data_IF_647588660821
#
_entry.id   IF_647588660821
#
_cell.length_a   1.000
_cell.length_b   1.000
_cell.length_c   1.000
_cell.angle_alpha   90.00
_cell.angle_beta   90.00
_cell.angle_gamma   90.00
#
_symmetry.space_group_name_H-M   'P 1'
#
loop_
_entity.id
_entity.type
_entity.pdbx_description
1 polymer ?
#
# COMPACT_ATOMS: atom_id res chain seq x y z
N UNK A 1 -9.31 4.12 -1.71
CA UNK A 1 -8.43 4.44 -1.16
C UNK A 1 -8.07 5.91 -0.43
N UNK A 2 -7.60 6.44 0.17
CA UNK A 2 -7.69 7.36 0.85
C UNK A 2 -7.49 8.60 -0.16
N UNK A 3 -7.30 9.47 -0.10
CA UNK A 3 -6.66 10.50 -0.64
C UNK A 3 -5.75 11.71 -0.06
N UNK A 4 -6.20 11.41 1.56
CA UNK A 4 -4.81 12.01 2.80
C UNK A 4 -4.73 10.70 3.63
N UNK A 5 -3.28 10.47 3.86
CA UNK A 5 -3.45 9.90 5.43
C UNK A 5 -1.98 10.46 6.07
N UNK A 6 -1.98 9.69 7.64
CA UNK A 6 -1.17 9.88 8.70
C UNK A 6 -0.33 8.89 8.68
N UNK A 7 1.39 8.59 8.18
CA UNK A 7 2.11 8.05 8.73
C UNK A 7 3.78 8.51 9.59
N UNK A 8 3.69 7.80 10.89
CA UNK A 8 4.56 7.85 11.84
C UNK A 8 4.61 9.47 11.85
N UNK A 9 3.81 10.08 12.06
CA UNK A 9 3.55 12.02 12.57
C UNK A 9 3.41 12.59 11.22
N UNK A 10 3.80 12.27 9.55
CA UNK A 10 3.59 12.97 8.48
C UNK A 10 2.72 12.97 8.18
N UNK A 11 1.88 13.96 7.79
CA UNK A 11 0.70 13.78 6.61
C UNK A 11 1.23 13.90 5.38
N UNK A 12 0.73 12.55 4.77
CA UNK A 12 0.78 12.66 2.91
C UNK A 12 -0.20 12.59 2.33
N UNK A 13 -0.74 13.69 1.33
CA UNK A 13 -1.40 13.67 0.17
C UNK A 13 -1.31 12.66 -1.26
N UNK A 14 -2.62 11.42 -1.48
CA UNK A 14 -2.24 11.03 -2.47
C UNK A 14 -2.28 11.70 -3.72
N UNK A 15 -1.38 11.96 -5.09
CA UNK A 15 -1.52 13.02 -5.87
C UNK A 15 -2.01 12.05 -7.35
N UNK A 16 -1.64 10.72 -7.27
CA UNK A 16 -2.08 9.66 -8.23
C UNK A 16 -1.96 8.37 -8.26
N UNK A 17 -2.37 7.48 -8.33
CA UNK A 17 -2.27 6.24 -8.35
C UNK A 17 -1.61 5.60 -9.34
N UNK A 18 -0.18 5.30 -9.28
CA UNK A 18 0.21 4.54 -10.26
C UNK A 18 0.02 3.41 -10.71
N UNK A 19 0.03 2.40 -9.51
CA UNK A 19 -0.77 1.20 -9.97
C UNK A 19 -2.07 0.09 -8.96
N UNK A 20 -2.36 -0.39 -8.91
CA UNK A 20 -3.36 -1.18 -8.66
C UNK A 20 -3.64 -2.89 -8.78
N UNK A 21 -3.43 -3.30 -8.03
CA UNK A 21 -3.26 -5.19 -8.08
C UNK A 21 -3.88 -5.50 -6.85
N UNK A 22 -3.85 -6.69 -7.15
CA UNK A 22 -4.75 -7.68 -6.44
C UNK A 22 -4.31 -9.27 -6.09
N UNK A 23 -3.58 -9.56 -4.59
CA UNK A 23 -3.53 -10.69 -4.61
C UNK A 23 -4.60 -11.40 -4.14
N UNK A 24 -4.72 -12.54 -4.60
CA UNK A 24 -5.34 -13.63 -3.64
C UNK A 24 -4.52 -14.63 -2.91
N UNK A 25 -5.00 -15.41 -1.46
CA UNK A 25 -4.12 -16.07 -0.81
C UNK A 25 -4.82 -17.62 -0.72
N UNK A 26 -4.52 -18.45 -0.59
CA UNK A 26 -4.66 -20.02 -0.01
C UNK A 26 -5.79 -19.80 1.16
N UNK A 27 -7.19 -20.55 0.82
CA UNK A 27 -7.46 -20.56 1.92
C UNK A 27 -7.33 -21.78 2.85
N UNK A 28 -7.18 -21.61 4.34
CA UNK A 28 -6.16 -22.67 5.54
C UNK A 28 -7.30 -24.07 5.23
N UNK A 29 -8.52 -24.06 4.84
CA UNK A 29 -9.55 -24.96 4.88
C UNK A 29 -9.67 -25.72 3.19
N UNK A 30 -8.08 -26.60 2.84
CA UNK A 30 -8.52 -27.69 1.31
C UNK A 30 -9.62 -26.89 0.37
N UNK A 31 -10.45 -25.90 0.23
CA UNK A 31 -11.23 -25.83 -1.16
C UNK A 31 -10.14 -25.00 -2.26
N UNK A 32 -10.30 -25.42 -3.52
CA UNK A 32 -9.52 -24.18 -4.68
C UNK A 32 -9.39 -23.34 -4.57
N UNK A 33 -10.46 -22.51 -3.79
CA UNK A 33 -10.72 -21.47 -3.96
C UNK A 33 -10.03 -19.97 -3.63
N UNK A 34 -9.69 -19.37 -4.89
CA UNK A 34 -7.89 -18.14 -4.24
C UNK A 34 -8.81 -16.84 -4.54
N UNK A 35 -9.32 -16.99 -2.80
CA UNK A 35 -10.34 -15.51 -2.26
C UNK A 35 -9.04 -13.76 -2.06
N UNK A 36 -9.81 -13.28 -2.65
CA UNK A 36 -8.72 -12.15 -2.98
C UNK A 36 -8.67 -11.12 -1.66
N UNK A 37 -7.62 -11.28 -0.90
CA UNK A 37 -7.30 -10.89 0.66
C UNK A 37 -6.52 -9.46 0.25
N UNK A 38 -6.04 -8.69 -0.28
CA UNK A 38 -5.54 -7.93 -0.43
C UNK A 38 -5.24 -7.23 -1.59
N UNK A 39 -5.65 -5.63 -1.48
CA UNK A 39 -5.95 -4.74 -2.57
C UNK A 39 -4.37 -3.73 -2.28
N UNK A 40 -3.81 -3.89 -3.60
CA UNK A 40 -2.69 -3.29 -3.61
C UNK A 40 -2.75 -2.19 -4.43
N UNK A 41 -1.90 -1.08 -3.87
CA UNK A 41 -1.63 0.51 -4.66
C UNK A 41 -0.36 0.98 -4.82
N UNK A 42 0.21 1.18 -5.53
CA UNK A 42 1.04 1.82 -5.70
C UNK A 42 1.02 3.60 -6.20
N UNK A 43 1.03 4.52 -5.46
CA UNK A 43 0.60 5.99 -5.77
C UNK A 43 1.52 6.60 -5.39
N UNK A 44 1.30 8.15 -6.04
CA UNK A 44 2.68 9.28 -5.80
C UNK A 44 1.73 9.98 -4.73
N UNK A 45 3.16 10.53 -3.88
CA UNK A 45 2.55 11.57 -2.96
C UNK A 45 2.80 12.63 -2.53
N UNK A 46 2.61 13.88 -1.79
CA UNK A 46 2.90 15.28 -1.10
C UNK A 46 3.31 14.85 0.16
N UNK A 47 4.54 14.92 0.83
CA UNK A 47 5.54 15.43 0.13
C UNK A 47 6.22 14.52 -1.05
N UNK A 48 7.27 14.75 -2.06
CA UNK A 48 6.99 14.02 -2.87
C UNK A 48 7.87 12.60 -3.02
N UNK A 49 7.17 11.56 -3.10
CA UNK A 49 7.52 10.10 -3.24
C UNK A 49 6.48 9.33 -4.03
N UNK A 50 6.90 8.01 -3.68
CA UNK A 50 6.06 6.87 -4.37
C UNK A 50 6.02 6.11 -2.94
N UNK A 51 4.61 5.44 -2.89
CA UNK A 51 4.20 4.64 -1.93
C UNK A 51 3.70 3.51 -2.51
N UNK A 52 3.76 2.65 -1.58
CA UNK A 52 2.67 1.17 -1.89
C UNK A 52 2.18 0.63 -0.60
N UNK A 53 0.33 0.74 -0.55
CA UNK A 53 -0.18 0.72 0.15
C UNK A 53 -0.93 -0.77 -0.10
N UNK A 54 -1.35 -1.71 0.88
CA UNK A 54 -2.39 -2.43 0.56
C UNK A 54 -3.86 -2.71 1.99
N UNK A 55 -4.95 -2.61 1.28
CA UNK A 55 -6.23 -2.39 1.87
C UNK A 55 -6.14 -4.05 2.75
N UNK A 56 -6.19 -4.47 3.66
CA UNK A 56 -6.44 -6.33 3.91
C UNK A 56 -8.07 -5.84 4.64
N UNK A 57 -8.66 -7.06 3.57
CA UNK A 57 -10.09 -7.14 3.99
C UNK A 57 -10.16 -7.60 5.29
N UNK A 58 -9.39 -8.39 5.63
CA UNK A 58 -9.96 -9.01 7.26
C UNK A 58 -8.96 -8.41 7.86
N UNK A 59 -9.53 -7.84 9.26
CA UNK A 59 -8.79 -7.08 10.28
C UNK A 59 -7.64 -8.07 10.97
N UNK A 60 -7.00 -7.85 10.87
CA UNK A 60 -5.36 -8.63 10.88
C UNK A 60 -5.57 -8.62 12.58
N UNK A 61 -6.37 -7.70 13.36
CA UNK A 61 -6.40 -7.85 14.98
C UNK A 61 -7.83 -7.56 14.78
N UNK A 62 -8.10 -8.60 16.09
CA UNK A 62 -9.76 -8.55 16.58
C UNK A 62 -9.61 -6.93 17.13
N UNK A 63 -8.79 -6.96 17.82
CA UNK A 63 -8.58 -5.57 19.12
C UNK A 63 -8.83 -4.26 17.83
N UNK A 64 -8.35 -3.91 16.89
CA UNK A 64 -8.41 -3.14 15.68
C UNK A 64 -9.03 -3.56 13.98
N UNK A 65 -10.46 -3.74 14.26
CA UNK A 65 -11.03 -4.05 13.64
C UNK A 65 -11.34 -3.21 12.21
N UNK A 66 -11.03 -1.84 12.48
CA UNK A 66 -10.70 -0.98 11.57
C UNK A 66 -9.46 -0.51 10.73
N UNK A 67 -8.17 -1.18 11.41
CA UNK A 67 -7.16 -1.29 10.97
C UNK A 67 -6.80 -1.87 9.58
N UNK A 68 -7.16 -1.47 8.45
CA UNK A 68 -7.48 -2.45 7.15
C UNK A 68 -6.11 -1.90 5.90
N UNK A 69 -5.94 -0.43 6.40
CA UNK A 69 -4.51 -0.28 5.55
C UNK A 69 -3.13 0.16 6.41
N UNK A 70 -2.59 -0.51 5.44
CA UNK A 70 -0.89 -1.00 5.48
C UNK A 70 0.24 -0.37 4.54
N UNK A 71 1.18 0.11 4.37
CA UNK A 71 2.16 0.84 4.15
C UNK A 71 2.75 -0.42 4.05
N UNK A 72 3.20 -0.80 2.63
CA UNK A 72 4.12 -1.97 2.65
C UNK A 72 5.63 -1.01 2.02
N UNK A 73 5.73 -0.70 1.14
CA UNK A 73 7.30 0.52 1.03
C UNK A 73 6.76 1.89 0.67
N UNK A 74 7.35 2.74 0.98
CA UNK A 74 7.69 4.29 1.10
C UNK A 74 9.38 4.35 0.18
N UNK A 75 9.01 5.34 -1.02
CA UNK A 75 10.18 5.87 -1.06
C UNK A 75 10.21 7.25 -1.36
N UNK A 76 10.96 7.94 -0.59
CA UNK A 76 10.83 9.36 -0.25
C UNK A 76 11.35 9.80 -1.53
N UNK A 77 10.99 10.68 -2.55
CA UNK A 77 11.65 11.54 -3.29
C UNK A 77 12.30 12.32 -3.26
N UNK A 78 13.97 11.55 -3.50
CA UNK A 78 15.28 11.97 -3.83
C UNK A 78 14.67 11.35 -5.21
N UNK A 79 14.55 12.94 -6.17
CA UNK A 79 14.50 12.94 -7.66
C UNK A 79 15.94 11.78 -7.81
N UNK A 80 15.50 11.00 -8.97
CA UNK A 80 16.36 10.52 -9.80
C UNK A 80 18.12 10.95 -9.78
N UNK A 81 18.70 10.98 -9.68
CA UNK A 81 20.24 11.92 -9.11
C UNK A 81 20.62 10.85 -10.60
N UNK A 82 20.10 11.50 -11.83
CA UNK A 82 20.97 10.77 -12.87
C UNK A 82 22.31 11.00 -12.30
N UNK A 83 22.88 9.81 -13.17
CA UNK A 83 24.86 10.00 -13.07
C UNK A 83 25.12 8.57 -11.74
N UNK A 84 25.58 7.73 -12.43
CA UNK A 84 26.53 6.67 -11.90
C UNK A 84 27.00 5.22 -12.93
N UNK A 85 26.58 5.63 -13.84
CA UNK A 85 27.60 4.67 -14.93
C UNK A 85 28.78 5.52 -15.42
N UNK A 86 29.88 5.36 -14.72
CA UNK A 86 31.65 5.20 -15.45
C UNK A 86 31.92 4.23 -15.35
#
# INVERSE_FOLDING_TARGET
>A
MPSRFTWRGAEYRVTAVLHAWKTTGPCSHGSGELYVRRHWYTVSVEPPGVMTLYFDRQARQSRRPKARWWLYTLSAGTLPNGDGKS
#
